data_IF_462629699928
#
_entry.id   IF_462629699928
#
_cell.length_a   1.000
_cell.length_b   1.000
_cell.length_c   1.000
_cell.angle_alpha   90.00
_cell.angle_beta   90.00
_cell.angle_gamma   90.00
#
_symmetry.space_group_name_H-M   'P 1'
#
loop_
_entity.id
_entity.type
_entity.pdbx_description
1 polymer ?
#
# COMPACT_ATOMS: atom_id res chain seq x y z
N UNK A 1 -7.43 15.35 -15.27
CA UNK A 1 -6.71 14.29 -14.35
C UNK A 1 -7.70 13.20 -13.67
N UNK A 2 -8.64 13.03 -14.55
CA UNK A 2 -9.66 12.03 -14.22
C UNK A 2 -8.76 10.47 -14.39
N UNK A 3 -8.35 10.59 -15.93
CA UNK A 3 -7.47 9.22 -16.35
C UNK A 3 -6.16 9.03 -15.87
N UNK A 4 -5.61 10.27 -15.20
CA UNK A 4 -4.57 10.25 -14.20
C UNK A 4 -5.15 9.47 -12.53
N UNK A 5 -6.61 9.63 -11.76
CA UNK A 5 -7.01 8.93 -10.86
C UNK A 5 -7.04 8.00 -11.48
N UNK A 6 -7.78 7.59 -12.20
CA UNK A 6 -8.20 6.48 -12.98
C UNK A 6 -6.41 5.39 -12.57
N UNK A 7 -5.63 5.66 -13.03
CA UNK A 7 -4.64 5.26 -13.43
C UNK A 7 -3.67 4.98 -12.23
N UNK A 8 -3.95 5.88 -11.43
CA UNK A 8 -3.19 5.80 -9.71
C UNK A 8 -3.81 4.86 -8.95
N UNK A 9 -5.23 4.89 -8.79
CA UNK A 9 -6.22 3.73 -8.39
C UNK A 9 -5.72 2.22 -8.23
N UNK A 10 -5.55 1.87 -10.07
CA UNK A 10 -4.86 0.50 -10.42
C UNK A 10 -3.87 0.77 -9.90
N UNK A 11 -3.16 1.03 -10.05
CA UNK A 11 -1.36 1.12 -9.30
C UNK A 11 -1.62 0.74 -7.94
N UNK A 12 -2.18 1.69 -6.65
CA UNK A 12 -2.76 1.60 -5.26
C UNK A 12 -3.22 -0.44 -5.31
N UNK A 13 -4.10 -0.55 -6.39
CA UNK A 13 -5.37 -1.35 -6.15
C UNK A 13 -4.18 -2.95 -6.42
N UNK A 14 -3.37 -2.34 -7.46
CA UNK A 14 -2.01 -3.93 -7.53
C UNK A 14 -1.05 -4.07 -6.25
N UNK A 15 -0.62 -2.80 -5.79
CA UNK A 15 -0.15 -3.09 -4.68
C UNK A 15 -0.82 -3.35 -3.39
N UNK A 16 -2.14 -3.09 -3.25
CA UNK A 16 -2.46 -3.75 -2.17
C UNK A 16 -2.36 -5.50 -2.42
N UNK A 17 -2.71 -5.56 -3.77
CA UNK A 17 -3.02 -7.41 -4.20
C UNK A 17 -1.68 -7.93 -3.72
N UNK A 18 -0.52 -6.53 -3.85
CA UNK A 18 1.11 -7.77 -3.83
C UNK A 18 1.20 -8.20 -2.26
N UNK A 19 0.59 -7.29 -1.43
CA UNK A 19 0.66 -7.22 -0.11
C UNK A 19 0.19 -8.62 0.44
N UNK A 20 -1.18 -8.49 0.13
CA UNK A 20 -2.69 -9.77 0.05
C UNK A 20 -1.70 -10.74 0.05
N UNK A 21 -1.07 -11.38 -1.33
CA UNK A 21 -0.39 -12.61 -2.00
C UNK A 21 0.44 -12.49 -1.11
N UNK A 22 1.23 -11.77 -0.44
CA UNK A 22 2.40 -12.52 0.36
C UNK A 22 2.06 -12.69 1.61
N UNK A 23 1.29 -12.12 2.03
CA UNK A 23 0.29 -12.73 3.51
C UNK A 23 -0.27 -14.12 3.46
N UNK A 24 -0.82 -14.46 2.42
CA UNK A 24 -1.32 -15.69 2.00
C UNK A 24 -0.27 -16.78 1.87
N UNK A 25 1.21 -16.78 1.85
CA UNK A 25 2.01 -17.38 1.51
C UNK A 25 2.46 -17.39 3.28
N UNK A 26 2.14 -16.76 4.12
CA UNK A 26 3.24 -17.11 5.37
C UNK A 26 2.07 -17.45 6.48
N UNK A 27 2.51 -17.87 7.28
CA UNK A 27 2.09 -18.03 8.43
C UNK A 27 2.14 -17.21 9.59
N UNK A 28 0.99 -17.21 10.22
CA UNK A 28 0.73 -16.19 11.94
C UNK A 28 1.95 -15.86 12.38
N UNK A 29 2.54 -16.31 12.64
CA UNK A 29 4.33 -16.36 13.44
C UNK A 29 5.34 -15.53 12.39
N UNK A 30 5.17 -15.28 11.34
CA UNK A 30 5.85 -15.10 10.08
C UNK A 30 5.85 -13.45 9.98
N UNK A 31 4.32 -13.09 10.18
CA UNK A 31 4.00 -11.84 10.23
C UNK A 31 4.45 -10.97 11.25
N UNK A 32 5.28 -11.17 12.40
CA UNK A 32 5.80 -10.26 13.71
C UNK A 32 7.49 -11.46 13.45
N UNK A 33 7.75 -11.66 12.53
CA UNK A 33 9.11 -12.04 12.34
C UNK A 33 10.03 -10.45 12.09
N UNK A 34 11.30 -10.28 12.71
CA UNK A 34 12.05 -9.75 12.20
C UNK A 34 13.24 -10.30 12.11
N UNK A 35 14.52 -9.44 11.36
CA UNK A 35 15.77 -10.23 10.67
C UNK A 35 16.35 -9.79 12.43
N UNK A 36 16.24 -8.50 12.65
CA UNK A 36 17.41 -8.27 14.21
C UNK A 36 16.17 -6.88 14.83
N UNK A 37 16.96 -6.08 15.56
CA UNK A 37 15.97 -5.11 16.33
C UNK A 37 15.60 -3.97 16.10
N UNK A 38 16.73 -3.55 14.82
CA UNK A 38 16.60 -2.81 13.84
C UNK A 38 15.73 -2.41 12.91
N UNK A 39 14.67 -3.86 12.61
CA UNK A 39 14.13 -4.32 11.42
C UNK A 39 13.09 -4.10 11.79
N UNK A 40 11.89 -3.92 10.96
CA UNK A 40 10.37 -3.81 11.19
C UNK A 40 10.03 -4.91 10.61
N UNK A 41 8.41 -5.69 11.33
CA UNK A 41 8.14 -6.73 10.73
C UNK A 41 7.02 -6.34 9.83
N UNK A 42 6.47 -7.55 9.50
CA UNK A 42 5.24 -7.29 8.21
C UNK A 42 3.91 -6.60 9.02
N UNK A 43 3.91 -6.89 10.42
CA UNK A 43 3.17 -6.29 11.47
C UNK A 43 2.95 -5.23 11.43
N UNK A 44 4.33 -4.77 11.55
CA UNK A 44 4.41 -2.92 11.92
C UNK A 44 4.84 -2.52 10.47
N UNK A 45 4.94 -2.92 9.43
CA UNK A 45 4.98 -2.56 8.11
C UNK A 45 3.32 -1.81 7.83
N UNK A 46 2.21 -2.49 8.15
CA UNK A 46 1.12 -2.46 8.05
C UNK A 46 0.35 -1.61 8.62
N UNK A 47 0.95 -1.44 9.83
CA UNK A 47 0.59 -0.75 11.29
C UNK A 47 1.12 0.70 10.71
N UNK A 48 2.08 0.98 10.20
CA UNK A 48 2.55 2.45 9.79
C UNK A 48 1.85 2.63 8.53
N UNK A 49 1.70 1.89 7.42
CA UNK A 49 0.76 2.45 6.54
C UNK A 49 -0.70 2.31 6.66
N UNK A 50 -1.43 1.63 7.63
CA UNK A 50 -2.71 2.12 7.62
C UNK A 50 -2.67 2.92 8.81
N UNK A 51 -2.08 3.73 9.44
CA UNK A 51 -1.81 5.12 10.44
C UNK A 51 -1.31 5.87 9.38
N UNK A 52 -0.46 6.42 8.35
CA UNK A 52 -0.34 6.51 7.31
C UNK A 52 -1.44 6.86 6.73
N UNK A 53 -2.35 6.14 6.06
CA UNK A 53 -3.45 5.99 5.19
C UNK A 53 -4.40 6.93 5.44
N UNK A 54 -5.18 6.45 7.42
CA UNK A 54 -6.15 7.24 8.34
C UNK A 54 -5.70 8.90 8.33
N UNK A 55 -4.36 9.21 8.36
CA UNK A 55 -4.34 10.32 8.94
C UNK A 55 -4.32 11.29 7.30
N UNK A 56 -3.62 10.37 6.48
CA UNK A 56 -3.49 11.90 5.11
C UNK A 56 -4.74 11.59 4.25
N UNK A 57 -5.93 10.49 4.69
CA UNK A 57 -7.01 10.55 3.75
C UNK A 57 -7.77 10.97 4.25
N UNK A 58 -8.13 10.61 5.46
CA UNK A 58 -9.47 10.97 6.53
C UNK A 58 -9.85 12.65 6.18
N UNK A 59 -11.05 12.89 5.61
CA UNK A 59 -11.42 14.56 5.45
C UNK A 59 -9.89 15.07 4.88
N UNK A 60 -9.43 14.62 4.35
CA UNK A 60 -8.08 15.40 2.97
C UNK A 60 -7.93 16.99 2.51
N UNK A 61 -9.94 16.73 2.06
CA UNK A 61 -9.94 18.22 1.55
C UNK A 61 -10.29 19.35 2.49
N UNK A 62 -10.63 19.23 3.80
CA UNK A 62 -10.92 20.52 4.27
C UNK A 62 -10.29 20.24 5.90
N UNK A 63 -9.31 18.87 6.00
CA UNK A 63 -8.68 18.83 7.50
C UNK A 63 -7.05 18.66 6.99
N UNK A 64 -6.18 19.10 8.01
CA UNK A 64 -4.49 18.77 7.23
C UNK A 64 -4.18 17.55 7.56
N UNK A 65 -3.97 16.54 6.49
CA UNK A 65 -3.63 15.73 6.50
C UNK A 65 -2.64 14.38 7.27
N UNK A 66 -1.55 15.45 8.54
CA UNK A 66 -1.27 15.06 9.99
C UNK A 66 -2.19 15.43 10.71
N UNK A 67 -3.07 13.91 11.48
CA UNK A 67 -4.38 14.40 12.22
C UNK A 67 -3.82 14.12 13.42
N UNK A 68 -3.86 14.93 14.58
CA UNK A 68 -3.84 15.22 15.79
C UNK A 68 -3.44 14.05 16.88
N UNK A 69 -4.84 13.11 16.12
CA UNK A 69 -4.77 12.01 16.67
C UNK A 69 -3.58 10.79 16.54
N UNK A 70 -3.15 10.97 15.37
CA UNK A 70 -1.81 10.29 14.66
C UNK A 70 -0.85 10.22 15.65
N UNK A 71 -0.23 9.24 16.46
CA UNK A 71 0.92 9.03 17.09
C UNK A 71 1.63 8.18 15.99
N UNK A 72 2.89 8.50 15.82
CA UNK A 72 3.96 7.75 14.66
C UNK A 72 4.63 6.77 15.45
N UNK A 73 4.96 7.46 16.32
CA UNK A 73 6.29 6.53 17.26
C UNK A 73 5.78 5.15 17.72
N UNK A 74 4.32 5.23 18.81
CA UNK A 74 3.36 3.99 18.34
C UNK A 74 3.19 2.97 17.10
N UNK A 75 2.85 3.40 15.86
CA UNK A 75 3.01 3.18 14.48
C UNK A 75 4.06 1.30 14.42
N UNK A 76 5.08 2.03 15.35
CA UNK A 76 6.72 1.05 15.61
C UNK A 76 6.49 -0.23 16.54
N UNK A 77 5.97 0.17 17.87
CA UNK A 77 5.71 -0.43 19.02
C UNK A 77 4.71 -1.65 18.74
N UNK A 78 5.24 -3.47 19.39
CA UNK A 78 4.45 -4.11 19.28
C UNK A 78 3.05 -3.68 19.66
N UNK A 79 1.73 -3.55 19.18
CA UNK A 79 0.71 -3.71 19.47
C UNK A 79 -0.30 -4.41 18.77
N UNK A 80 -0.12 -4.85 17.99
CA UNK A 80 -0.73 -5.69 16.90
C UNK A 80 -0.74 -7.32 17.17
N UNK A 81 -1.43 -8.02 17.62
CA UNK A 81 -1.07 -9.51 18.07
C UNK A 81 -1.63 -11.10 17.12
N UNK A 82 -2.19 -10.29 16.38
CA UNK A 82 -3.40 -11.44 15.55
C UNK A 82 -3.00 -11.25 14.02
N UNK A 83 -2.86 -11.90 13.05
CA UNK A 83 -3.27 -11.88 11.54
C UNK A 83 -4.44 -11.29 11.35
N UNK A 84 -5.43 -11.19 12.63
CA UNK A 84 -7.06 -10.63 11.96
C UNK A 84 -6.95 -9.31 12.12
N UNK A 85 -6.15 -8.84 13.16
CA UNK A 85 -5.88 -7.10 13.83
C UNK A 85 -5.25 -6.43 12.68
N UNK A 86 -3.99 -7.49 12.19
CA UNK A 86 -3.06 -7.09 10.62
C UNK A 86 -3.95 -6.83 9.63
N UNK A 87 -4.67 -7.81 9.72
CA UNK A 87 -5.62 -7.44 8.07
C UNK A 87 -6.44 -6.61 8.12
N UNK A 88 -7.54 -6.32 9.26
CA UNK A 88 -8.04 -5.19 9.59
C UNK A 88 -7.62 -4.19 9.51
N UNK A 89 -6.50 -3.75 10.05
CA UNK A 89 -5.53 -2.54 9.82
C UNK A 89 -5.29 -2.25 8.47
N UNK A 90 -4.78 -2.80 7.52
CA UNK A 90 -4.38 -2.89 6.40
C UNK A 90 -6.12 -2.80 5.57
N UNK A 91 -7.06 -3.45 5.36
CA UNK A 91 -8.11 -3.41 5.15
C UNK A 91 -8.56 -1.59 5.32
N UNK A 92 -8.67 -1.28 6.68
CA UNK A 92 -8.66 -0.23 7.03
C UNK A 92 -8.73 0.92 6.63
N UNK A 93 -6.98 1.37 5.95
CA UNK A 93 -6.19 1.67 5.60
C UNK A 93 -6.64 1.68 4.13
N UNK A 94 -6.45 0.80 3.68
CA UNK A 94 -6.91 1.14 2.05
C UNK A 94 -8.13 1.09 1.20
N UNK A 95 -8.96 1.07 2.67
CA UNK A 95 -10.75 1.54 2.26
C UNK A 95 -10.73 3.19 2.77
N UNK A 96 -9.81 3.32 3.50
CA UNK A 96 -9.90 4.93 4.09
C UNK A 96 -9.65 5.72 2.33
N UNK A 97 -8.30 5.52 2.15
CA UNK A 97 -7.22 5.63 0.60
C UNK A 97 -8.38 5.35 -0.63
N UNK A 98 -9.56 4.77 -0.97
CA UNK A 98 -10.04 4.22 -2.18
C UNK A 98 -11.11 5.05 -2.16
N UNK A 99 -12.01 5.50 -0.27
CA UNK A 99 -13.04 6.38 -0.18
C UNK A 99 -12.56 7.98 -0.68
N UNK A 100 -11.45 8.11 0.22
CA UNK A 100 -11.04 9.80 -0.32
C UNK A 100 -11.06 9.64 -2.13
N UNK A 101 -10.13 8.75 -2.61
CA UNK A 101 -9.64 8.98 -4.16
C UNK A 101 -11.11 8.99 -4.85
N UNK A 102 -12.09 7.87 -4.84
CA UNK A 102 -13.32 7.81 -5.44
C UNK A 102 -13.84 8.72 -4.96
N UNK A 103 -13.94 9.58 -4.33
CA UNK A 103 -15.12 11.34 -3.87
C UNK A 103 -14.37 12.66 -4.50
N UNK A 104 -13.18 12.29 -5.08
CA UNK A 104 -12.95 13.89 -6.09
C UNK A 104 -13.35 13.84 -6.66
N UNK A 105 -13.98 15.25 -6.95
CA UNK A 105 -14.31 15.90 -8.21
C UNK A 105 -13.75 16.99 -9.22
N UNK A 106 -13.74 17.33 -9.67
CA UNK A 106 -13.13 17.90 -11.21
C UNK A 106 -12.75 19.34 -10.37
N UNK A 107 -13.49 20.08 -9.15
CA UNK A 107 -13.37 21.39 -8.74
C UNK A 107 -12.25 20.73 -7.75
N UNK A 108 -12.08 19.88 -7.28
CA UNK A 108 -10.99 19.41 -5.87
C UNK A 108 -9.35 19.70 -6.12
N UNK A 109 -9.35 19.33 -7.99
CA UNK A 109 -8.15 19.59 -8.51
C UNK A 109 -7.86 21.03 -8.09
N UNK A 110 -8.53 21.75 -8.43
CA UNK A 110 -7.81 23.31 -7.59
C UNK A 110 -7.61 23.88 -6.31
N UNK A 111 -8.21 22.93 -5.58
CA UNK A 111 -8.04 23.11 -3.91
C UNK A 111 -6.40 22.98 -3.43
N UNK A 112 -6.35 23.81 -2.45
CA UNK A 112 -5.19 23.26 -1.67
C UNK A 112 -5.01 22.74 -0.56
N UNK A 113 -4.98 21.75 -0.24
CA UNK A 113 -4.91 21.09 0.75
C UNK A 113 -3.52 20.50 1.36
N UNK A 114 -3.57 20.80 3.05
CA UNK A 114 -2.34 20.95 3.69
C UNK A 114 -1.94 19.28 4.73
N UNK A 115 -0.34 19.17 4.02
CA UNK A 115 0.39 18.48 4.73
C UNK A 115 1.35 19.04 6.40
N UNK A 116 1.06 18.96 6.96
CA UNK A 116 1.66 19.43 8.57
C UNK A 116 1.76 21.13 8.06
N UNK A 117 0.70 21.57 7.92
CA UNK A 117 0.17 23.00 7.43
C UNK A 117 1.61 23.42 5.87
N UNK A 118 1.99 22.17 5.43
CA UNK A 118 2.88 23.20 4.28
C UNK A 118 1.53 22.28 2.88
N UNK A 119 1.35 23.70 1.69
CA UNK A 119 -0.08 23.74 1.38
C UNK A 119 0.30 22.42 -0.03
N UNK A 120 -0.20 21.69 -0.29
CA UNK A 120 -0.09 20.82 -1.60
C UNK A 120 -0.95 20.87 -2.33
N UNK A 121 -0.88 20.23 -4.07
CA UNK A 121 -2.35 20.21 -4.96
C UNK A 121 -2.26 19.01 -4.41
N UNK A 122 -3.81 18.31 -5.17
CA UNK A 122 -4.32 16.99 -4.47
C UNK A 122 -3.24 16.15 -5.74
N UNK A 123 -2.84 16.16 -6.99
CA UNK A 123 -1.86 15.18 -7.14
C UNK A 123 -0.44 14.91 -7.05
N UNK A 124 0.05 16.52 -5.84
CA UNK A 124 1.19 15.52 -5.54
C UNK A 124 1.07 15.61 -3.70
N UNK A 125 0.10 15.22 -3.36
CA UNK A 125 -0.43 14.52 -2.16
C UNK A 125 -0.56 12.98 -2.86
N UNK A 126 -1.37 12.47 -3.70
CA UNK A 126 -1.58 10.89 -4.01
C UNK A 126 0.25 10.50 -4.87
N UNK A 127 0.68 11.88 -5.66
CA UNK A 127 1.93 10.96 -6.26
C UNK A 127 3.11 10.64 -5.10
N UNK A 128 2.94 12.02 -3.65
CA UNK A 128 3.69 11.30 -2.70
C UNK A 128 3.35 9.61 -1.69
N UNK A 129 2.39 9.66 -1.63
CA UNK A 129 1.48 8.28 -1.64
C UNK A 129 2.14 7.05 -2.98
N UNK A 130 1.66 7.05 -3.88
CA UNK A 130 2.20 6.19 -4.86
C UNK A 130 3.89 6.39 -5.15
N UNK A 131 4.72 6.83 -3.94
CA UNK A 131 6.05 6.39 -4.15
C UNK A 131 6.21 5.27 -2.86
N UNK A 132 5.17 6.25 -1.53
CA UNK A 132 5.44 5.75 -0.27
C UNK A 132 5.08 4.47 0.18
N UNK A 133 3.47 4.00 -0.26
CA UNK A 133 3.18 2.81 -0.33
C UNK A 133 3.76 1.56 -0.90
N UNK A 134 4.21 1.77 -2.32
CA UNK A 134 4.78 0.94 -3.28
C UNK A 134 5.88 0.66 -2.05
N UNK A 135 6.65 1.45 -1.62
CA UNK A 135 8.16 1.53 -0.91
C UNK A 135 7.62 0.18 0.26
N UNK A 136 6.85 0.38 0.69
CA UNK A 136 6.27 -0.75 2.05
C UNK A 136 6.12 -1.59 1.69
N UNK A 137 5.31 -1.74 0.57
CA UNK A 137 4.88 -3.02 -0.09
C UNK A 137 5.90 -4.00 -0.53
N UNK A 138 7.06 -3.20 -1.19
CA UNK A 138 8.07 -3.66 -1.51
C UNK A 138 9.05 -4.31 -0.29
N UNK A 139 8.91 -3.81 0.99
CA UNK A 139 9.46 -4.65 1.99
C UNK A 139 8.84 -5.62 2.92
N UNK A 140 7.52 -5.56 2.62
CA UNK A 140 6.68 -6.43 2.47
C UNK A 140 6.91 -7.78 1.77
N UNK A 141 7.02 -7.84 0.76
CA UNK A 141 7.28 -8.94 -0.59
C UNK A 141 8.33 -9.41 0.15
N UNK A 142 9.46 -8.64 -0.02
CA UNK A 142 10.94 -9.01 0.52
C UNK A 142 11.19 -9.76 1.56
N UNK A 143 10.66 -9.21 3.13
CA UNK A 143 10.24 -10.49 3.83
C UNK A 143 9.72 -11.62 3.88
N UNK A 144 8.69 -11.68 3.23
CA UNK A 144 7.68 -12.91 2.92
C UNK A 144 8.45 -13.84 2.15
N UNK A 145 9.49 -13.26 1.08
CA UNK A 145 10.16 -13.42 -0.03
C UNK A 145 11.75 -14.48 1.49
N UNK A 146 11.94 -13.60 2.12
CA UNK A 146 12.97 -14.22 2.92
C UNK A 146 12.80 -15.20 3.74
N UNK A 147 11.44 -15.08 4.24
CA UNK A 147 11.13 -16.08 5.05
C UNK A 147 10.08 -17.17 4.85
N UNK A 148 9.73 -17.37 3.51
CA UNK A 148 9.20 -18.46 2.85
C UNK A 148 10.27 -19.07 1.71
N UNK A 149 11.94 -18.41 1.36
CA UNK A 149 12.75 -19.36 0.85
C UNK A 149 12.33 -19.65 -0.05
N UNK A 150 13.05 -21.32 -0.33
CA UNK A 150 12.43 -21.69 -1.31
C UNK A 150 11.29 -22.27 -2.22
N UNK A 151 9.97 -21.98 -0.81
CA UNK A 151 8.92 -22.34 -1.01
C UNK A 151 8.27 -21.15 -1.58
N UNK A 152 8.65 -19.69 -1.90
CA UNK A 152 7.83 -18.56 -2.22
C UNK A 152 7.44 -19.05 -3.64
N UNK A 153 6.45 -18.46 -3.65
CA UNK A 153 5.57 -18.32 -5.47
C UNK A 153 5.94 -16.69 -5.53
N UNK A 154 6.18 -17.36 -6.88
CA UNK A 154 6.64 -15.85 -7.73
C UNK A 154 5.24 -14.92 -7.49
N UNK A 155 5.06 -13.39 -7.35
CA UNK A 155 4.08 -12.70 -7.39
C UNK A 155 3.75 -12.16 -9.07
N UNK A 156 4.63 -11.84 -9.53
CA UNK A 156 5.10 -11.82 -11.15
C UNK A 156 5.69 -13.00 -12.23
N UNK A 157 6.36 -12.47 -12.48
CA UNK A 157 7.48 -13.80 -13.98
C UNK A 157 8.25 -14.47 -13.23
N UNK A 158 8.17 -15.85 -12.79
CA UNK A 158 9.15 -16.29 -12.37
C UNK A 158 10.61 -16.67 -12.83
N UNK A 159 11.69 -16.75 -11.93
CA UNK A 159 12.77 -16.56 -12.74
C UNK A 159 13.20 -17.68 -13.94
N UNK A 160 13.48 -17.50 -14.97
CA UNK A 160 13.55 -18.37 -16.59
C UNK A 160 12.29 -18.98 -17.20
N UNK A 161 11.61 -18.12 -16.91
CA UNK A 161 9.68 -18.21 -17.66
C UNK A 161 9.38 -17.27 -17.75
N UNK A 162 10.33 -15.53 -17.98
CA UNK A 162 9.80 -15.03 -19.25
C UNK A 162 9.46 -14.92 -20.52
N UNK A 163 10.43 -15.92 -20.94
CA UNK A 163 10.25 -16.37 -22.53
C UNK A 163 8.75 -17.13 -22.62
N UNK A 164 8.71 -18.07 -22.11
CA UNK A 164 6.96 -18.45 -22.14
C UNK A 164 5.69 -17.61 -21.62
N UNK A 165 6.27 -17.20 -20.74
CA UNK A 165 5.07 -15.95 -20.35
C UNK A 165 4.67 -14.81 -21.45
N UNK A 166 5.93 -14.16 -21.57
CA UNK A 166 5.48 -13.25 -22.91
C UNK A 166 4.69 -13.91 -24.41
N UNK A 167 5.22 -15.11 -24.45
CA UNK A 167 4.65 -15.90 -25.77
C UNK A 167 2.94 -15.80 -25.59
N UNK A 168 2.80 -16.37 -24.12
CA UNK A 168 1.58 -16.46 -23.85
C UNK A 168 0.61 -15.29 -23.56
N UNK A 169 1.17 -14.55 -23.21
CA UNK A 169 0.53 -12.94 -23.20
C UNK A 169 0.43 -12.06 -24.53
N UNK A 170 1.74 -12.63 -25.45
CA UNK A 170 1.41 -11.49 -26.83
C UNK A 170 -0.12 -12.09 -28.06
N UNK A 171 0.08 -13.72 -27.43
CA UNK A 171 -0.79 -14.35 -28.29
C UNK A 171 -2.31 -14.23 -27.36
N UNK A 172 -2.37 -13.56 -26.59
CA UNK A 172 -3.75 -13.12 -25.68
C UNK A 172 -3.55 -11.50 -25.71
N UNK A 173 -3.92 -10.78 -26.09
CA UNK A 173 -3.30 -9.52 -25.95
C UNK A 173 -4.85 -9.00 -25.19
N UNK A 174 -4.58 -8.34 -24.07
CA UNK A 174 -5.46 -7.84 -23.66
C UNK A 174 -6.18 -6.76 -24.00
N UNK A 175 -7.54 -6.19 -23.95
CA UNK A 175 -8.52 -5.25 -23.85
C UNK A 175 -7.70 -3.93 -23.61
N UNK A 176 -8.62 -2.97 -24.51
CA UNK A 176 -7.92 -1.60 -24.29
C UNK A 176 -7.98 -1.26 -22.78
N UNK A 177 -7.28 -0.46 -22.73
CA UNK A 177 -7.46 0.39 -21.26
C UNK A 177 -9.08 0.76 -20.42
N UNK A 178 -9.43 0.61 -19.54
CA UNK A 178 -10.67 0.55 -19.46
C UNK A 178 -10.45 1.63 -18.14
#
# INVERSE_FOLDING_TARGET
MEVYLNSTITQFTYYKKLGEKTFAQLNDADLFWRFNEESNSIAIIVKHMAGNMLSRWTDFLNTDGEKEWRNRDIEFEDAVNTREEIMNAWNQGWECLFGALNAITPDDWQKTIYIRNEPHRVEDAINRQLAHYPYHVGQIVFIGKMIAGSKWQSLSIPKGNSQQYNADKFLNPGGTFK
#
